data_IF_950567829750
#
_entry.id   IF_950567829750
#
_cell.length_a   1.000
_cell.length_b   1.000
_cell.length_c   1.000
_cell.angle_alpha   90.00
_cell.angle_beta   90.00
_cell.angle_gamma   90.00
#
_symmetry.space_group_name_H-M   'P 1'
#
loop_
_entity.id
_entity.type
_entity.pdbx_description
1 polymer ?
#
# COMPACT_ATOMS: atom_id res chain seq x y z
N UNK A 1 0.23 -8.89 31.18
CA UNK A 1 -0.03 -8.08 30.16
C UNK A 1 -1.10 -7.43 30.56
N UNK A 2 -1.69 -6.35 30.24
CA UNK A 2 -2.44 -5.37 30.54
C UNK A 2 -3.76 -5.74 29.88
N UNK A 3 -4.92 -5.75 30.20
CA UNK A 3 -5.98 -5.90 29.48
C UNK A 3 -5.59 -4.62 28.09
N UNK A 4 -5.28 -3.52 27.91
CA UNK A 4 -5.42 -2.87 27.04
C UNK A 4 -4.23 -2.92 26.50
N UNK A 5 -3.15 -3.56 26.98
CA UNK A 5 -2.45 -4.16 25.84
C UNK A 5 -3.39 -5.04 24.59
N UNK A 6 -3.53 -6.01 25.47
CA UNK A 6 -4.44 -6.94 24.41
C UNK A 6 -5.56 -6.35 23.58
N UNK A 7 -6.22 -5.27 24.60
CA UNK A 7 -7.52 -4.74 23.62
C UNK A 7 -7.64 -4.21 22.72
N UNK A 8 -6.06 -2.83 22.40
CA UNK A 8 -5.38 -2.53 21.63
C UNK A 8 -4.91 -3.23 20.34
N UNK A 9 -3.90 -4.09 20.57
CA UNK A 9 -3.84 -5.25 19.47
C UNK A 9 -4.33 -5.95 18.84
N UNK A 10 -5.96 -6.06 19.32
CA UNK A 10 -6.94 -7.10 19.26
C UNK A 10 -7.76 -6.47 17.60
N UNK A 11 -7.72 -4.57 18.75
CA UNK A 11 -8.39 -3.63 17.44
C UNK A 11 -7.80 -3.72 16.50
N UNK A 12 -6.46 -3.65 16.72
CA UNK A 12 -5.31 -3.20 14.89
C UNK A 12 -5.84 -4.55 14.72
N UNK A 13 -5.24 -5.58 14.82
CA UNK A 13 -5.54 -6.85 14.13
C UNK A 13 -6.81 -7.05 13.14
N UNK A 14 -7.85 -6.60 13.88
CA UNK A 14 -9.21 -6.79 13.47
C UNK A 14 -9.36 -5.23 12.33
N UNK A 15 -8.92 -4.50 12.78
CA UNK A 15 -9.29 -3.12 11.76
C UNK A 15 -8.08 -2.88 10.50
N UNK A 16 -7.29 -3.53 10.72
CA UNK A 16 -6.33 -3.63 9.60
C UNK A 16 -6.75 -3.96 8.11
N UNK A 17 -6.18 -3.78 7.28
CA UNK A 17 -6.43 -4.75 5.82
C UNK A 17 -5.95 -5.97 5.81
N UNK A 18 -6.58 -6.81 5.10
CA UNK A 18 -5.95 -8.57 5.25
C UNK A 18 -4.38 -7.90 4.38
N UNK A 19 -3.44 -8.67 4.34
CA UNK A 19 -2.44 -7.92 3.19
C UNK A 19 -1.59 -7.15 3.30
N UNK A 20 -2.55 -5.83 3.90
CA UNK A 20 -1.80 -4.62 4.07
C UNK A 20 -1.00 -4.36 5.18
N UNK A 21 -0.27 -2.98 4.88
CA UNK A 21 0.30 -2.23 5.63
C UNK A 21 -0.06 -1.49 6.95
N UNK A 22 0.75 -1.68 8.17
CA UNK A 22 0.79 -0.59 9.31
C UNK A 22 1.78 0.73 9.23
N UNK A 23 1.44 1.95 8.97
CA UNK A 23 2.54 2.88 9.08
C UNK A 23 2.84 3.28 10.37
N UNK A 24 3.83 3.53 10.99
CA UNK A 24 4.26 3.96 12.28
C UNK A 24 3.70 5.24 12.33
N UNK A 25 3.72 6.50 11.70
CA UNK A 25 2.86 7.78 11.56
C UNK A 25 1.66 7.74 12.13
N UNK A 26 1.00 6.87 11.28
CA UNK A 26 -0.29 6.41 11.47
C UNK A 26 -0.81 5.90 12.53
N UNK A 27 -0.27 4.29 12.95
CA UNK A 27 -0.77 4.10 14.34
C UNK A 27 -0.02 4.95 15.81
N UNK A 28 0.74 6.01 15.80
CA UNK A 28 1.18 7.11 16.76
C UNK A 28 -0.22 8.14 16.77
N UNK A 29 -0.67 8.37 15.47
CA UNK A 29 -2.03 9.28 15.21
C UNK A 29 -3.10 8.36 15.92
N UNK A 30 -3.22 7.14 15.89
CA UNK A 30 -4.67 6.44 16.66
C UNK A 30 -4.39 5.72 17.75
N UNK A 31 -3.06 6.17 18.77
CA UNK A 31 -2.88 6.13 20.05
C UNK A 31 -2.05 4.98 20.61
N UNK A 32 -1.48 4.49 19.60
CA UNK A 32 -0.30 3.24 19.99
C UNK A 32 1.26 4.28 19.37
N UNK A 33 1.29 3.87 20.90
CA UNK A 33 2.93 4.89 21.59
C UNK A 33 3.91 3.67 20.69
N UNK A 34 5.32 4.74 20.32
CA UNK A 34 6.39 3.75 19.90
C UNK A 34 6.72 2.48 20.90
N UNK A 35 6.61 2.40 22.04
CA UNK A 35 7.53 1.57 22.93
C UNK A 35 6.50 0.52 22.73
N UNK A 36 4.68 0.24 22.56
CA UNK A 36 3.51 -0.62 22.69
C UNK A 36 4.16 -0.88 20.36
N UNK A 37 4.41 -0.21 20.19
CA UNK A 37 4.58 -0.92 18.98
C UNK A 37 5.52 -2.37 18.45
N UNK A 38 6.78 -1.35 19.36
CA UNK A 38 7.86 -2.19 19.61
C UNK A 38 7.77 -3.37 20.43
N UNK A 39 6.90 -3.51 21.07
CA UNK A 39 6.40 -4.41 22.01
C UNK A 39 5.91 -5.74 21.25
N UNK A 40 5.05 -5.43 20.29
CA UNK A 40 4.23 -5.61 18.71
C UNK A 40 5.48 -6.50 18.86
N UNK A 41 5.76 -5.62 17.83
CA UNK A 41 7.47 -6.28 16.55
C UNK A 41 8.27 -7.93 17.67
N UNK A 42 8.49 -7.27 18.84
CA UNK A 42 8.69 -8.44 19.92
C UNK A 42 7.96 -9.58 20.34
N UNK A 43 7.00 -9.80 19.88
CA UNK A 43 6.22 -10.52 20.72
C UNK A 43 6.03 -11.52 19.35
N UNK A 44 6.22 -10.46 18.27
CA UNK A 44 6.20 -11.56 16.95
C UNK A 44 4.47 -11.22 16.27
N UNK A 45 3.48 -10.33 16.93
CA UNK A 45 2.37 -9.88 16.26
C UNK A 45 2.20 -8.66 15.08
N UNK A 46 3.68 -7.89 14.74
CA UNK A 46 4.09 -7.50 13.83
C UNK A 46 5.63 -7.58 13.02
N UNK A 47 5.40 -7.82 11.76
CA UNK A 47 7.08 -7.64 11.19
C UNK A 47 7.42 -6.32 10.84
N UNK A 48 8.02 -6.26 10.30
CA UNK A 48 8.32 -4.84 9.55
C UNK A 48 9.19 -4.88 8.26
N UNK A 49 8.79 -4.31 7.33
CA UNK A 49 9.26 -4.64 6.35
C UNK A 49 10.10 -3.61 5.90
N UNK A 50 10.16 -2.11 6.35
CA UNK A 50 10.50 -0.52 5.99
C UNK A 50 10.84 -0.12 7.54
N UNK A 51 12.04 0.46 7.58
CA UNK A 51 12.03 1.52 9.07
C UNK A 51 10.20 2.61 8.96
N UNK A 52 9.72 2.23 9.97
CA UNK A 52 8.51 3.15 9.88
C UNK A 52 7.05 2.24 9.12
N UNK A 53 7.76 0.64 8.45
CA UNK A 53 6.43 0.21 7.68
C UNK A 53 6.14 -1.55 8.45
N UNK A 54 5.14 -1.66 8.79
CA UNK A 54 4.89 -3.06 9.68
C UNK A 54 3.84 -3.46 8.76
N UNK A 55 3.83 -4.99 8.95
CA UNK A 55 2.42 -5.72 8.56
C UNK A 55 2.44 -7.13 9.53
N UNK A 56 1.22 -7.49 9.39
CA UNK A 56 0.59 -8.61 10.53
C UNK A 56 1.40 -10.19 10.30
N UNK A 57 1.99 -10.26 10.87
CA UNK A 57 2.81 -11.34 10.96
C UNK A 57 2.26 -12.76 10.51
N UNK A 58 2.24 -13.47 9.49
CA UNK A 58 1.75 -14.34 8.81
C UNK A 58 0.47 -14.16 7.18
N UNK A 59 0.84 -12.66 7.21
CA UNK A 59 0.16 -11.95 5.67
C UNK A 59 1.04 -12.32 4.43
N UNK A 60 0.68 -12.50 3.58
CA UNK A 60 0.95 -12.61 2.46
C UNK A 60 0.69 -10.79 1.75
N UNK A 61 2.19 -10.09 1.16
CA UNK A 61 1.91 -8.78 1.31
C UNK A 61 0.94 -8.64 -0.20
N UNK A 62 -0.36 -8.12 -0.43
CA UNK A 62 -0.76 -7.58 -1.53
C UNK A 62 -0.21 -6.14 -1.87
N UNK A 63 0.08 -6.24 -3.11
CA UNK A 63 0.67 -4.79 -3.53
C UNK A 63 -0.66 -3.62 -3.47
N UNK A 64 -1.81 -3.82 -3.71
CA UNK A 64 -3.34 -2.96 -3.75
C UNK A 64 -3.49 -3.06 -2.92
N UNK A 65 -3.24 -3.83 -1.67
CA UNK A 65 -3.46 -3.34 -0.35
C UNK A 65 -2.49 -2.58 0.58
N UNK A 66 -1.07 -2.81 -0.17
CA UNK A 66 -0.02 -1.89 0.87
C UNK A 66 -0.59 -1.02 -0.20
N UNK A 67 -0.53 -0.59 -1.39
CA UNK A 67 -0.84 0.77 -1.80
C UNK A 67 -2.14 1.76 -1.47
N UNK A 68 -3.40 0.99 -1.03
CA UNK A 68 -4.32 1.27 -0.36
C UNK A 68 -4.41 2.10 1.23
N UNK A 69 -3.32 1.21 1.78
CA UNK A 69 -3.06 1.49 3.21
C UNK A 69 -2.21 3.00 3.05
N UNK A 70 -1.08 2.58 2.14
CA UNK A 70 -0.15 4.06 2.26
C UNK A 70 -1.22 5.36 1.70
N UNK A 71 -2.06 5.34 0.74
CA UNK A 71 -3.15 6.47 0.33
C UNK A 71 -4.46 7.08 1.51
N UNK A 72 -4.82 5.63 2.54
CA UNK A 72 -5.67 6.45 3.78
C UNK A 72 -4.49 6.65 4.76
N UNK A 73 -3.59 5.83 5.08
CA UNK A 73 -3.20 5.84 6.77
C UNK A 73 -2.09 7.28 6.63
N UNK A 74 -1.48 7.75 5.43
CA UNK A 74 -0.55 8.72 5.34
C UNK A 74 -1.01 10.16 4.34
N UNK A 75 -2.58 9.96 4.06
CA UNK A 75 -3.11 10.62 2.89
C UNK A 75 -2.30 10.61 1.88
N UNK A 76 -1.87 9.80 1.05
CA UNK A 76 -1.30 10.19 0.00
C UNK A 76 -2.54 9.66 -1.18
N UNK A 77 -1.41 10.18 -2.59
CA UNK A 77 -2.48 9.53 -3.66
C UNK A 77 -1.31 9.27 -4.75
N UNK A 78 -1.33 8.02 -4.58
CA UNK A 78 -0.56 7.46 -5.04
C UNK A 78 -1.93 6.67 -6.32
N UNK A 79 -1.48 6.51 -7.56
CA UNK A 79 -2.51 5.61 -8.04
C UNK A 79 -1.94 4.76 -9.19
N UNK A 80 -2.70 3.36 -9.32
CA UNK A 80 -1.95 2.29 -10.38
C UNK A 80 -1.98 3.16 -11.54
N UNK A 81 -1.13 2.95 -12.80
CA UNK A 81 -1.38 4.11 -13.61
C UNK A 81 -0.41 3.69 -14.80
N UNK A 82 -0.38 3.95 -15.66
CA UNK A 82 0.28 3.82 -17.52
C UNK A 82 -0.23 2.42 -17.94
N UNK A 83 0.27 1.12 -18.10
CA UNK A 83 0.15 0.16 -18.62
C UNK A 83 -0.75 -0.91 -17.37
N UNK A 84 -0.45 -1.02 -16.26
CA UNK A 84 -1.23 -1.31 -15.00
C UNK A 84 -2.76 -0.97 -15.28
N UNK A 85 -2.88 0.42 -15.34
CA UNK A 85 -4.28 1.02 -15.03
C UNK A 85 -4.94 0.58 -16.63
N UNK A 86 -4.38 0.42 -17.44
CA UNK A 86 -5.05 -0.35 -18.92
C UNK A 86 -5.10 -1.84 -18.84
N UNK A 87 -4.05 -2.17 -18.21
CA UNK A 87 -4.65 -3.86 -17.94
C UNK A 87 -5.85 -3.80 -17.10
N UNK A 88 -6.16 -3.33 -15.77
CA UNK A 88 -7.41 -3.15 -15.02
C UNK A 88 -8.79 -2.85 -15.88
N UNK A 89 -8.94 -1.81 -16.88
CA UNK A 89 -9.60 -1.87 -17.80
C UNK A 89 -9.40 -2.19 -18.68
N UNK A 90 -8.94 -3.79 -18.70
CA UNK A 90 -8.93 -4.79 -20.02
C UNK A 90 -8.68 -4.92 -21.00
N UNK A 91 -7.67 -3.69 -21.25
CA UNK A 91 -6.60 -3.32 -22.22
C UNK A 91 -6.01 -3.88 -23.23
N UNK A 92 -5.04 -4.68 -22.10
CA UNK A 92 -4.47 -5.48 -22.19
C UNK A 92 -3.97 -6.67 -22.34
N UNK A 93 -3.78 -7.24 -23.14
CA UNK A 93 -3.56 -9.14 -23.01
C UNK A 93 -2.28 -9.52 -23.06
N UNK A 94 -1.09 -8.87 -22.68
CA UNK A 94 -0.38 -8.89 -22.75
C UNK A 94 0.02 -9.94 -21.20
N UNK A 95 0.81 -11.21 -21.37
CA UNK A 95 0.65 -12.11 -20.30
C UNK A 95 2.26 -11.98 -19.68
N UNK A 96 2.51 -11.84 -18.53
CA UNK A 96 3.85 -11.42 -18.29
C UNK A 96 4.63 -12.41 -18.13
N UNK A 97 6.01 -12.76 -18.13
CA UNK A 97 6.68 -13.42 -17.88
C UNK A 97 7.25 -13.36 -16.18
N UNK A 98 7.28 -13.95 -15.76
CA UNK A 98 7.85 -14.06 -14.21
C UNK A 98 6.90 -12.80 -13.30
N UNK A 99 7.26 -12.04 -12.59
CA UNK A 99 6.40 -11.81 -11.23
C UNK A 99 6.14 -10.49 -12.09
N UNK A 100 4.52 -10.33 -11.94
CA UNK A 100 3.98 -9.02 -12.25
C UNK A 100 4.47 -7.42 -11.73
N UNK A 101 4.49 -6.77 -13.24
CA UNK A 101 4.89 -5.27 -12.40
C UNK A 101 3.69 -4.36 -12.15
N UNK A 102 3.49 -3.53 -10.94
CA UNK A 102 2.62 -2.64 -11.37
C UNK A 102 3.04 -1.18 -11.17
N UNK A 103 2.64 -0.38 -12.07
CA UNK A 103 3.26 0.93 -12.38
C UNK A 103 2.06 1.53 -11.15
N UNK A 104 2.94 2.48 -10.77
CA UNK A 104 2.41 3.78 -9.73
C UNK A 104 2.70 4.64 -10.48
N UNK A 105 1.78 5.71 -10.41
CA UNK A 105 2.37 7.29 -10.62
C UNK A 105 2.04 7.94 -8.97
N UNK A 106 3.29 8.42 -8.52
CA UNK A 106 3.51 9.34 -7.56
C UNK A 106 3.53 10.79 -7.57
N UNK A 107 2.83 11.36 -6.84
CA UNK A 107 3.12 13.14 -7.19
C UNK A 107 4.12 13.64 -6.78
N UNK A 108 4.76 12.78 -5.59
CA UNK A 108 6.00 13.59 -5.00
C UNK A 108 7.35 13.11 -6.13
N UNK A 109 8.25 13.40 -5.89
CA UNK A 109 9.78 13.51 -6.22
C UNK A 109 10.34 12.21 -5.19
N UNK A 110 10.04 11.93 -4.07
CA UNK A 110 10.10 10.81 -2.72
C UNK A 110 10.03 9.73 -2.99
N UNK A 111 9.48 8.94 -3.76
CA UNK A 111 9.27 7.37 -3.72
C UNK A 111 9.47 6.26 -2.55
N UNK A 112 8.86 6.19 -1.74
CA UNK A 112 8.91 5.59 -0.69
C UNK A 112 9.75 4.40 -0.58
N UNK A 113 10.78 3.93 0.12
CA UNK A 113 11.97 2.86 -0.13
C UNK A 113 10.91 1.63 -0.12
N UNK A 114 10.26 1.38 0.68
CA UNK A 114 8.83 0.09 0.66
C UNK A 114 8.60 -0.54 -0.38
N UNK A 115 8.52 0.88 -1.50
CA UNK A 115 8.08 -0.01 -2.60
C UNK A 115 8.63 -0.44 -3.80
N UNK A 116 10.07 -0.65 -3.09
CA UNK A 116 11.25 -1.08 -3.81
C UNK A 116 11.27 -2.74 -3.38
N UNK A 117 10.91 -2.79 -2.41
CA UNK A 117 10.72 -4.22 -1.94
C UNK A 117 10.59 -5.54 -3.09
N UNK A 118 10.87 -6.68 -2.86
CA UNK A 118 10.26 -7.93 -3.70
C UNK A 118 9.40 -8.83 -3.11
N UNK A 119 9.04 -8.28 -1.91
CA UNK A 119 7.95 -8.95 -0.84
C UNK A 119 6.66 -9.05 -1.23
N UNK A 120 6.36 -8.45 -2.41
CA UNK A 120 5.08 -8.07 -2.83
C UNK A 120 4.27 -8.64 -3.60
N UNK A 121 3.18 -9.41 -4.11
CA UNK A 121 2.98 -10.50 -5.11
C UNK A 121 2.96 -9.73 -6.36
N UNK A 122 2.95 -8.39 -6.30
CA UNK A 122 3.48 -7.64 -7.80
C UNK A 122 4.91 -6.87 -7.26
N UNK A 123 5.68 -6.85 -8.46
CA UNK A 123 7.25 -5.54 -7.98
C UNK A 123 6.22 -4.14 -8.53
N UNK A 124 6.04 -2.97 -7.26
CA UNK A 124 6.21 -1.75 -7.93
C UNK A 124 6.86 -1.22 -8.58
N UNK A 125 6.28 -0.40 -9.81
CA UNK A 125 7.38 -0.19 -10.67
C UNK A 125 7.00 1.50 -10.28
N UNK A 126 7.16 2.62 -9.12
CA UNK A 126 7.01 3.82 -9.35
C UNK A 126 7.70 4.56 -10.09
N UNK A 127 7.09 5.72 -10.19
CA UNK A 127 7.42 7.24 -11.27
C UNK A 127 6.82 8.54 -10.71
N UNK A 128 7.94 9.41 -10.98
CA UNK A 128 6.91 10.75 -10.63
C UNK A 128 6.34 11.25 -11.71
N UNK A 129 5.15 11.57 -11.24
CA UNK A 129 4.09 12.43 -12.50
C UNK A 129 4.38 14.52 -12.16
N UNK A 130 4.89 15.15 -12.66
CA UNK A 130 4.90 16.44 -12.16
C UNK A 130 4.16 16.84 -13.37
N UNK A 131 4.08 16.32 -14.69
CA UNK A 131 3.50 17.01 -15.83
C UNK A 131 1.60 17.38 -15.76
N UNK A 132 1.00 16.70 -14.88
CA UNK A 132 -0.12 16.72 -15.09
C UNK A 132 -0.57 17.56 -13.29
N UNK A 133 -1.48 18.33 -13.36
CA UNK A 133 -1.72 19.16 -12.15
C UNK A 133 -2.54 18.74 -11.66
N UNK A 134 -3.87 17.78 -12.50
CA UNK A 134 -4.93 17.44 -12.37
C UNK A 134 -5.01 15.94 -12.68
N UNK A 135 -4.86 14.94 -12.54
CA UNK A 135 -5.36 13.79 -13.06
C UNK A 135 -6.80 13.22 -13.22
N UNK A 136 -6.70 12.95 -14.03
CA UNK A 136 -8.40 12.10 -14.18
C UNK A 136 -8.32 10.65 -13.34
N UNK A 137 -8.54 10.69 -12.32
CA UNK A 137 -8.38 9.41 -11.44
C UNK A 137 -10.01 8.56 -11.09
N UNK A 138 -10.00 7.18 -11.36
CA UNK A 138 -11.18 6.57 -10.43
C UNK A 138 -10.72 5.80 -9.60
N UNK A 139 -11.54 5.34 -8.51
CA UNK A 139 -11.82 4.62 -7.04
C UNK A 139 -11.89 3.16 -8.15
N UNK A 140 -11.37 2.27 -7.72
CA UNK A 140 -11.93 0.76 -8.29
C UNK A 140 -11.47 -0.35 -7.05
N UNK A 141 -12.66 -1.00 -6.64
CA UNK A 141 -12.49 -2.18 -6.24
C UNK A 141 -11.81 -3.45 -6.36
N UNK A 142 -10.35 -3.44 -6.04
CA UNK A 142 -9.73 -4.89 -6.13
C UNK A 142 -9.25 -5.94 -5.00
N UNK A 143 -9.70 -7.08 -5.11
CA UNK A 143 -9.19 -7.47 -3.92
C UNK A 143 -9.98 -7.05 -2.63
N UNK A 144 -11.10 -7.00 -2.54
CA UNK A 144 -11.71 -5.92 -1.40
C UNK A 144 -11.30 -5.19 -1.22
N UNK A 145 -9.95 -3.67 -1.32
CA UNK A 145 -9.45 -2.82 -1.26
C UNK A 145 -9.89 -1.26 -2.37
N UNK A 146 -10.05 -0.55 -1.57
CA UNK A 146 -10.24 0.70 -2.59
C UNK A 146 -8.77 1.32 -3.63
N UNK A 147 -8.40 1.29 -4.53
CA UNK A 147 -7.63 1.56 -5.37
C UNK A 147 -7.54 2.36 -6.36
N UNK A 148 -7.06 4.05 -6.37
CA UNK A 148 -6.77 4.90 -6.97
C UNK A 148 -6.10 4.40 -8.06
N UNK A 149 -7.29 4.48 -8.94
CA UNK A 149 -6.60 4.25 -10.63
C UNK A 149 -6.75 5.35 -12.00
N UNK A 150 -5.56 5.26 -12.87
CA UNK A 150 -5.83 6.32 -13.79
C UNK A 150 -6.58 6.09 -14.86
N UNK A 151 -7.31 7.38 -15.13
CA UNK A 151 -8.70 6.72 -16.00
C UNK A 151 -7.55 6.17 -17.40
N UNK A 152 -8.75 5.33 -18.01
CA UNK A 152 -7.69 4.94 -19.28
C UNK A 152 -7.12 6.16 -20.84
N UNK A 153 -8.08 7.23 -20.64
CA UNK A 153 -7.25 8.07 -21.41
C UNK A 153 -5.91 9.26 -20.52
N UNK A 154 -5.76 8.95 -19.42
CA UNK A 154 -4.90 9.17 -18.34
C UNK A 154 -3.56 8.64 -18.79
N UNK A 155 -3.86 6.67 -18.54
CA UNK A 155 -3.28 5.88 -18.55
C UNK A 155 -2.16 5.69 -19.74
N UNK A 156 -2.88 6.46 -21.20
CA UNK A 156 -2.52 6.23 -22.17
C UNK A 156 -1.46 7.31 -22.42
N UNK A 157 -1.33 8.79 -21.84
CA UNK A 157 -0.90 9.60 -21.63
C UNK A 157 0.63 9.54 -20.56
N UNK A 158 0.17 8.66 -19.65
CA UNK A 158 1.73 8.35 -19.00
C UNK A 158 2.28 6.85 -19.35
#
# INVERSE_FOLDING_TARGET
MSLEYQSKLNRLLVSGKKNGLFFSDWLRKNGYSDQLIRKYRQSGWLATLDKGVMYRTGDSLSSFAALSCYNEQLNKKARVAAHSALELFGFNHYVPMGKPLLMVAHHNSNIPKWMTSDSFDKNFKPFSTKMIDVPQTSTLQIEGVDVLVSSPEQAFME
#
